data_IF_571977550726
#
_entry.id   IF_571977550726
#
_cell.length_a   1.000
_cell.length_b   1.000
_cell.length_c   1.000
_cell.angle_alpha   90.00
_cell.angle_beta   90.00
_cell.angle_gamma   90.00
#
_symmetry.space_group_name_H-M   'P 1'
#
loop_
_entity.id
_entity.type
_entity.pdbx_description
1 polymer ?
#
# COMPACT_ATOMS: atom_id res chain seq x y z
N UNK A 1 -54.25 -71.88 19.36
CA UNK A 1 -54.38 -70.32 18.47
C UNK A 1 -52.69 -69.88 18.87
N UNK A 2 -52.45 -69.63 18.10
CA UNK A 2 -50.53 -69.80 17.02
C UNK A 2 -50.40 -68.43 17.58
N UNK A 3 -49.18 -68.56 18.27
CA UNK A 3 -47.77 -67.91 18.15
C UNK A 3 -48.10 -66.22 17.96
N UNK A 4 -47.14 -65.86 19.17
CA UNK A 4 -46.47 -64.56 19.61
C UNK A 4 -45.39 -64.50 18.67
N UNK A 5 -44.40 -63.12 18.09
CA UNK A 5 -42.95 -62.81 18.51
C UNK A 5 -43.09 -61.52 17.15
N UNK A 6 -42.59 -61.05 17.54
CA UNK A 6 -42.10 -59.91 17.17
C UNK A 6 -42.10 -58.88 16.10
N UNK A 7 -41.78 -57.34 15.93
CA UNK A 7 -41.38 -57.02 15.16
C UNK A 7 -41.00 -55.23 16.12
N UNK A 8 -40.67 -55.21 17.50
CA UNK A 8 -40.01 -53.73 17.93
C UNK A 8 -38.73 -53.62 17.36
N UNK A 9 -38.23 -53.32 16.07
CA UNK A 9 -37.07 -53.19 16.07
C UNK A 9 -37.17 -51.78 16.82
N UNK A 10 -35.91 -51.81 17.80
CA UNK A 10 -35.47 -50.94 18.66
C UNK A 10 -34.68 -49.86 17.53
N UNK A 11 -35.01 -49.03 16.99
CA UNK A 11 -33.69 -48.60 16.31
C UNK A 11 -32.92 -47.64 17.50
N UNK A 12 -31.80 -48.69 17.84
CA UNK A 12 -30.52 -48.15 18.05
C UNK A 12 -29.59 -47.80 17.19
N UNK A 13 -30.07 -46.41 16.53
CA UNK A 13 -28.87 -45.69 16.29
C UNK A 13 -28.16 -45.05 17.12
N UNK A 14 -26.86 -45.87 17.72
CA UNK A 14 -26.08 -45.67 18.69
C UNK A 14 -25.69 -44.13 18.61
N UNK A 15 -25.46 -42.90 19.35
CA UNK A 15 -25.04 -41.95 19.29
C UNK A 15 -23.46 -42.16 19.52
N UNK A 16 -23.20 -42.19 18.09
CA UNK A 16 -21.85 -41.83 17.59
C UNK A 16 -21.55 -40.92 18.44
N UNK A 17 -20.68 -40.37 19.75
CA UNK A 17 -20.61 -39.18 20.46
C UNK A 17 -20.55 -37.85 19.39
N UNK A 18 -20.45 -36.56 19.51
CA UNK A 18 -20.25 -34.90 18.76
C UNK A 18 -18.95 -35.46 18.33
N UNK A 19 -17.80 -36.07 18.85
CA UNK A 19 -16.55 -36.01 18.78
C UNK A 19 -15.62 -37.13 16.94
N UNK A 20 -17.26 -37.97 16.75
CA UNK A 20 -16.93 -39.14 15.81
C UNK A 20 -17.21 -38.15 14.10
N UNK A 21 -17.91 -36.65 14.40
CA UNK A 21 -17.86 -36.43 13.24
C UNK A 21 -16.45 -35.63 12.62
N UNK A 22 -15.33 -35.39 13.66
CA UNK A 22 -14.02 -35.23 13.42
C UNK A 22 -12.95 -36.35 13.32
N UNK A 23 -13.61 -37.75 13.68
CA UNK A 23 -12.32 -38.49 13.30
C UNK A 23 -12.47 -38.85 11.95
N UNK A 24 -11.27 -38.54 11.36
CA UNK A 24 -10.36 -38.67 9.96
C UNK A 24 -9.34 -39.15 9.78
N UNK A 25 -8.98 -39.66 8.88
CA UNK A 25 -7.40 -39.94 8.15
C UNK A 25 -7.30 -41.04 8.21
N UNK A 26 -5.97 -41.66 8.02
CA UNK A 26 -5.80 -43.10 8.46
C UNK A 26 -6.31 -43.42 10.19
N UNK A 27 -6.08 -44.63 9.55
CA UNK A 27 -6.09 -45.30 10.88
C UNK A 27 -5.12 -45.29 12.17
N UNK A 28 -3.91 -44.52 12.23
CA UNK A 28 -3.27 -43.71 13.11
C UNK A 28 -3.77 -42.94 13.54
N UNK A 29 -3.91 -42.30 12.28
CA UNK A 29 -4.74 -40.42 12.69
C UNK A 29 -5.84 -40.36 13.40
N UNK A 30 -6.82 -41.36 12.96
CA UNK A 30 -8.09 -41.51 13.66
C UNK A 30 -7.82 -42.41 15.21
N UNK A 31 -6.63 -42.44 15.52
CA UNK A 31 -6.26 -43.17 16.69
C UNK A 31 -5.73 -42.03 17.57
N UNK A 32 -5.02 -41.25 17.22
CA UNK A 32 -4.78 -40.58 17.90
C UNK A 32 -5.79 -39.39 18.30
N UNK A 33 -6.39 -38.65 17.32
CA UNK A 33 -7.69 -38.02 17.36
C UNK A 33 -8.69 -38.53 18.13
N UNK A 34 -9.12 -40.10 18.82
CA UNK A 34 -10.04 -40.55 19.73
C UNK A 34 -9.06 -40.46 20.82
N UNK A 35 -7.70 -40.21 20.52
CA UNK A 35 -6.89 -40.12 22.48
C UNK A 35 -7.39 -38.52 22.47
N UNK A 36 -7.15 -37.78 21.66
CA UNK A 36 -6.78 -35.76 21.80
C UNK A 36 -8.25 -36.12 22.48
N UNK A 37 -9.34 -36.16 22.26
CA UNK A 37 -11.00 -36.25 22.54
C UNK A 37 -10.92 -36.27 24.03
N UNK A 38 -10.41 -37.73 23.52
CA UNK A 38 -10.63 -38.17 25.39
C UNK A 38 -9.95 -37.66 26.35
N UNK A 39 -8.71 -37.04 25.98
CA UNK A 39 -8.03 -35.93 26.88
C UNK A 39 -8.70 -34.87 27.20
N UNK A 40 -9.16 -34.19 26.36
CA UNK A 40 -10.06 -32.87 26.26
C UNK A 40 -11.11 -33.15 26.78
N UNK A 41 -11.89 -33.94 26.48
CA UNK A 41 -13.26 -34.85 27.83
C UNK A 41 -12.94 -35.09 29.30
N UNK A 42 -11.57 -35.51 29.50
CA UNK A 42 -11.04 -35.63 31.09
C UNK A 42 -10.47 -33.96 31.77
N UNK A 43 -9.76 -33.55 30.66
CA UNK A 43 -9.34 -32.07 31.20
C UNK A 43 -9.81 -30.55 30.81
N UNK A 44 -10.83 -31.07 30.35
CA UNK A 44 -11.30 -29.76 29.57
C UNK A 44 -11.63 -28.57 30.01
N UNK A 45 -11.49 -28.42 31.93
CA UNK A 45 -11.48 -27.30 32.81
C UNK A 45 -10.14 -26.55 33.01
N UNK A 46 -9.15 -26.98 32.67
CA UNK A 46 -7.89 -26.06 32.53
C UNK A 46 -7.33 -25.53 30.96
N UNK A 47 -7.89 -24.10 30.97
CA UNK A 47 -7.59 -23.07 29.76
C UNK A 47 -6.61 -23.61 29.22
N UNK A 48 -5.30 -23.80 30.03
CA UNK A 48 -4.11 -23.58 29.42
C UNK A 48 -3.99 -25.17 28.86
N UNK A 49 -4.13 -26.08 29.59
CA UNK A 49 -4.46 -27.03 28.65
C UNK A 49 -5.21 -27.58 27.20
N UNK A 50 -6.42 -26.77 27.64
CA UNK A 50 -7.41 -26.69 26.51
C UNK A 50 -6.85 -26.29 25.47
N UNK A 51 -6.45 -24.99 25.17
CA UNK A 51 -6.10 -24.13 24.31
C UNK A 51 -4.95 -25.22 23.06
N UNK A 52 -3.86 -26.24 24.23
CA UNK A 52 -3.03 -26.75 23.49
C UNK A 52 -4.38 -27.97 22.57
N UNK A 53 -4.41 -28.92 23.50
CA UNK A 53 -5.53 -30.13 22.90
C UNK A 53 -6.68 -29.37 21.79
N UNK A 54 -6.87 -28.36 21.71
CA UNK A 54 -7.81 -27.90 20.59
C UNK A 54 -6.91 -27.24 19.54
N UNK A 55 -5.61 -26.93 19.76
CA UNK A 55 -4.48 -26.44 18.40
C UNK A 55 -4.24 -28.01 18.09
N UNK A 56 -4.35 -29.33 18.62
CA UNK A 56 -3.88 -30.30 18.24
C UNK A 56 -4.45 -31.17 17.45
N UNK A 57 -5.81 -30.97 17.89
CA UNK A 57 -7.07 -31.88 17.19
C UNK A 57 -6.84 -30.78 15.90
N UNK A 58 -7.22 -29.64 16.26
CA UNK A 58 -7.36 -28.55 14.78
C UNK A 58 -6.02 -29.00 13.59
N UNK A 59 -5.16 -28.91 14.21
CA UNK A 59 -3.12 -29.57 13.25
C UNK A 59 -3.95 -31.00 12.76
N UNK A 60 -4.47 -31.77 13.40
CA UNK A 60 -4.46 -33.33 12.79
C UNK A 60 -5.65 -32.75 12.14
N UNK A 61 -6.99 -32.25 11.87
CA UNK A 61 -7.78 -32.18 10.82
C UNK A 61 -7.14 -31.55 10.06
N UNK A 62 -6.23 -30.83 9.62
CA UNK A 62 -5.74 -30.35 8.28
C UNK A 62 -5.09 -30.73 7.68
N UNK A 63 -3.71 -31.99 8.68
CA UNK A 63 -2.88 -32.55 8.02
C UNK A 63 -3.70 -33.67 7.36
N UNK A 64 -4.53 -34.14 7.97
CA UNK A 64 -5.50 -35.35 7.35
C UNK A 64 -6.45 -34.59 5.96
N UNK A 65 -6.46 -33.32 6.03
CA UNK A 65 -7.01 -32.95 4.42
C UNK A 65 -8.27 -32.61 4.79
N UNK A 66 -8.68 -32.11 6.04
CA UNK A 66 -9.95 -31.95 6.15
C UNK A 66 -10.40 -30.58 6.58
N UNK A 67 -10.17 -29.25 6.00
CA UNK A 67 -10.06 -28.22 6.54
C UNK A 67 -10.75 -27.68 6.83
N UNK A 68 -12.58 -28.07 6.31
CA UNK A 68 -13.62 -27.92 6.76
C UNK A 68 -13.87 -28.39 8.23
N UNK A 69 -13.69 -29.39 8.60
CA UNK A 69 -13.98 -30.03 9.85
C UNK A 69 -13.11 -29.55 10.68
N UNK A 70 -11.94 -28.92 10.90
CA UNK A 70 -11.32 -27.76 11.28
C UNK A 70 -11.90 -26.55 11.83
N UNK A 71 -12.48 -26.05 10.67
CA UNK A 71 -13.10 -25.00 11.07
C UNK A 71 -14.95 -24.89 11.70
N UNK A 72 -15.41 -26.10 11.37
CA UNK A 72 -16.38 -26.78 12.39
C UNK A 72 -16.13 -26.55 13.77
N UNK A 73 -14.98 -27.49 13.58
CA UNK A 73 -14.72 -27.86 15.03
C UNK A 73 -14.28 -26.97 16.22
N UNK A 74 -13.34 -25.75 15.32
CA UNK A 74 -13.27 -24.44 16.52
C UNK A 74 -14.60 -23.51 16.31
N UNK A 75 -15.08 -23.21 15.19
CA UNK A 75 -16.37 -22.33 15.83
C UNK A 75 -17.41 -22.50 16.40
N UNK A 76 -17.87 -24.26 16.46
CA UNK A 76 -18.61 -24.54 17.50
C UNK A 76 -17.95 -24.81 19.19
N UNK A 77 -16.43 -24.65 18.90
CA UNK A 77 -16.18 -24.02 20.17
C UNK A 77 -16.29 -22.71 20.88
N UNK A 78 -16.15 -22.12 19.95
CA UNK A 78 -16.39 -20.48 20.57
C UNK A 78 -17.99 -20.23 20.24
N UNK A 79 -18.82 -20.68 19.37
CA UNK A 79 -20.16 -20.39 19.98
C UNK A 79 -20.43 -21.35 21.36
N UNK A 80 -19.96 -22.62 21.22
CA UNK A 80 -20.18 -23.22 23.13
C UNK A 80 -19.74 -22.42 24.28
N UNK A 81 -18.42 -21.83 24.17
CA UNK A 81 -17.82 -21.66 25.01
C UNK A 81 -17.20 -19.70 25.09
N UNK A 82 -18.10 -19.20 24.60
CA UNK A 82 -18.20 -17.43 24.62
C UNK A 82 -16.91 -16.96 25.32
N UNK A 83 -16.86 -17.33 26.86
CA UNK A 83 -16.21 -16.75 27.61
C UNK A 83 -14.82 -17.18 27.68
N UNK A 84 -14.38 -18.04 26.90
CA UNK A 84 -12.96 -19.01 26.65
C UNK A 84 -12.44 -17.90 26.17
N UNK A 85 -10.80 -17.50 26.81
CA UNK A 85 -10.22 -16.26 26.54
C UNK A 85 -9.08 -16.36 25.27
N UNK A 86 -9.15 -17.45 24.84
CA UNK A 86 -8.53 -18.04 23.39
C UNK A 86 -9.43 -17.94 22.29
N UNK A 87 -10.76 -17.60 22.35
CA UNK A 87 -11.81 -17.43 21.67
C UNK A 87 -10.80 -16.81 20.09
N UNK A 88 -10.28 -15.69 20.30
CA UNK A 88 -9.45 -14.61 19.36
C UNK A 88 -8.44 -15.66 18.76
N UNK A 89 -7.82 -16.48 19.46
CA UNK A 89 -6.52 -17.26 18.69
C UNK A 89 -7.46 -17.78 17.85
N UNK A 90 -8.39 -19.25 17.93
CA UNK A 90 -9.26 -20.12 17.44
C UNK A 90 -9.48 -19.71 16.11
N UNK A 91 -10.07 -18.70 15.96
CA UNK A 91 -10.84 -17.64 15.21
C UNK A 91 -9.43 -17.32 14.42
N UNK A 92 -8.62 -17.14 14.92
CA UNK A 92 -7.35 -16.80 13.72
C UNK A 92 -6.87 -17.94 12.76
N UNK A 93 -6.96 -18.86 13.57
CA UNK A 93 -7.04 -20.11 12.85
C UNK A 93 -7.86 -20.64 11.99
N UNK A 94 -9.05 -20.21 12.13
CA UNK A 94 -9.98 -20.43 11.55
C UNK A 94 -9.95 -19.46 9.81
N UNK A 95 -9.65 -18.30 10.53
CA UNK A 95 -9.42 -16.80 9.38
C UNK A 95 -8.33 -17.85 7.98
N UNK A 96 -7.03 -18.22 8.62
CA UNK A 96 -5.96 -18.09 7.71
C UNK A 96 -6.37 -19.75 7.58
N UNK A 97 -7.01 -20.30 7.56
CA UNK A 97 -7.35 -21.68 7.10
C UNK A 97 -8.56 -21.75 5.62
N UNK A 98 -9.04 -20.57 5.78
CA UNK A 98 -10.23 -20.52 4.59
C UNK A 98 -10.27 -19.60 3.33
N UNK A 99 -10.27 -20.66 2.55
CA UNK A 99 -10.23 -20.62 0.75
C UNK A 99 -10.74 -18.81 0.30
N UNK A 100 -11.50 -18.87 0.83
CA UNK A 100 -12.20 -16.96 0.46
C UNK A 100 -11.83 -16.26 1.52
N UNK A 101 -11.22 -15.53 0.78
CA UNK A 101 -11.03 -13.79 0.91
C UNK A 101 -12.30 -13.24 1.64
N UNK A 102 -13.21 -13.19 1.20
CA UNK A 102 -14.71 -12.66 2.27
C UNK A 102 -14.64 -13.47 3.25
N UNK A 103 -14.69 -14.37 3.39
CA UNK A 103 -14.60 -15.43 4.41
C UNK A 103 -13.47 -15.35 5.60
N UNK A 104 -12.74 -15.07 5.22
CA UNK A 104 -11.49 -14.83 5.93
C UNK A 104 -10.87 -13.48 6.60
N UNK A 105 -11.69 -12.50 6.17
CA UNK A 105 -11.89 -11.31 6.23
C UNK A 105 -13.14 -11.26 7.03
N UNK A 106 -14.52 -11.69 7.25
CA UNK A 106 -15.38 -11.94 7.91
C UNK A 106 -14.81 -12.40 9.75
N UNK A 107 -13.90 -13.76 9.57
CA UNK A 107 -13.00 -14.06 10.76
C UNK A 107 -12.55 -12.78 11.27
N UNK A 108 -11.60 -12.14 10.60
CA UNK A 108 -10.28 -11.62 11.27
C UNK A 108 -11.16 -10.05 11.71
N UNK A 109 -12.26 -9.32 11.36
CA UNK A 109 -13.12 -8.34 11.86
C UNK A 109 -14.01 -8.78 13.32
N UNK A 110 -13.77 -10.02 12.96
CA UNK A 110 -14.73 -10.45 14.33
C UNK A 110 -13.97 -11.31 15.37
N UNK A 111 -12.42 -11.17 15.28
CA UNK A 111 -11.71 -11.08 16.14
C UNK A 111 -11.44 -10.00 17.10
N UNK A 112 -11.33 -8.63 16.26
CA UNK A 112 -11.05 -7.47 16.38
C UNK A 112 -12.21 -6.82 17.03
N UNK A 113 -14.07 -6.73 16.34
CA UNK A 113 -14.76 -6.15 17.38
C UNK A 113 -14.92 -7.19 18.84
N UNK A 114 -15.07 -8.42 18.68
CA UNK A 114 -15.57 -9.05 19.71
C UNK A 114 -14.64 -9.64 21.23
N UNK A 115 -13.45 -9.44 20.70
CA UNK A 115 -12.46 -10.48 21.82
C UNK A 115 -11.06 -9.39 21.92
N UNK A 116 -11.03 -9.58 23.00
CA UNK A 116 -9.36 -8.41 23.58
C UNK A 116 -8.21 -9.57 22.91
N UNK A 117 -7.15 -8.21 22.59
CA UNK A 117 -6.03 -9.05 22.01
C UNK A 117 -5.12 -10.08 23.54
N UNK A 118 -4.65 -10.77 22.26
CA UNK A 118 -3.85 -11.99 23.08
C UNK A 118 -2.68 -12.32 22.40
N UNK A 119 -1.78 -12.82 23.31
CA UNK A 119 -0.29 -12.96 22.91
C UNK A 119 -0.02 -14.43 22.66
N UNK A 120 0.10 -15.17 21.18
CA UNK A 120 0.37 -16.39 21.31
C UNK A 120 1.93 -16.13 20.77
N UNK A 121 3.05 -17.43 22.24
CA UNK A 121 4.26 -17.49 21.79
C UNK A 121 4.85 -16.09 21.11
N UNK A 122 4.51 -14.71 21.76
CA UNK A 122 5.00 -13.76 21.62
C UNK A 122 4.12 -12.95 20.13
N UNK A 123 3.18 -13.52 19.62
CA UNK A 123 2.57 -12.96 18.38
C UNK A 123 1.22 -12.41 18.86
N UNK A 124 1.12 -11.14 18.53
CA UNK A 124 -0.79 -10.74 18.92
C UNK A 124 -1.58 -11.00 17.87
N UNK A 125 -2.82 -11.39 18.48
CA UNK A 125 -3.94 -11.75 17.74
C UNK A 125 -4.33 -10.55 16.78
N UNK A 126 -4.46 -9.84 17.27
CA UNK A 126 -4.94 -8.74 17.12
C UNK A 126 -4.34 -7.90 15.44
N UNK A 127 -2.77 -7.79 15.70
CA UNK A 127 -1.81 -7.68 14.70
C UNK A 127 -1.87 -7.98 13.69
N UNK A 128 -1.87 -10.15 13.67
CA UNK A 128 -2.24 -10.64 12.94
C UNK A 128 -3.12 -10.66 12.10
N UNK A 129 -4.53 -10.39 12.74
CA UNK A 129 -5.42 -9.96 11.61
C UNK A 129 -5.49 -8.55 11.56
N UNK A 130 -4.85 -7.50 11.73
CA UNK A 130 -5.08 -6.32 11.32
C UNK A 130 -4.38 -6.39 9.86
N UNK A 131 -3.07 -6.73 9.95
CA UNK A 131 -2.19 -7.37 9.11
C UNK A 131 -2.62 -8.07 7.59
N UNK A 132 -3.52 -8.72 7.88
CA UNK A 132 -4.52 -9.49 7.06
C UNK A 132 -5.72 -9.06 6.23
N UNK A 133 -5.95 -7.47 7.13
CA UNK A 133 -7.26 -7.65 6.81
C UNK A 133 -6.15 -6.32 5.68
N UNK A 134 -5.58 -5.77 6.24
CA UNK A 134 -4.92 -4.44 5.72
C UNK A 134 -4.57 -5.04 4.08
N UNK A 135 -3.83 -6.99 3.92
CA UNK A 135 -3.83 -6.98 2.91
C UNK A 135 -4.95 -7.73 1.75
N UNK A 136 -6.27 -7.97 2.64
CA UNK A 136 -7.21 -8.41 1.97
C UNK A 136 -8.16 -7.26 1.44
N UNK A 137 -8.33 -6.25 2.10
CA UNK A 137 -9.30 -5.28 2.12
C UNK A 137 -9.27 -4.31 0.93
N UNK A 138 -10.00 -3.92 0.04
CA UNK A 138 -9.79 -3.27 -1.33
C UNK A 138 -9.92 -2.12 -0.95
N UNK A 139 -11.15 -1.82 -0.24
CA UNK A 139 -12.04 -0.55 -0.11
C UNK A 139 -11.24 0.52 0.97
N UNK A 140 -10.41 1.40 0.00
CA UNK A 140 -9.58 2.65 0.71
C UNK A 140 -9.70 2.97 2.03
N UNK A 141 -11.55 3.80 2.30
CA UNK A 141 -11.76 4.23 3.76
C UNK A 141 -11.58 3.41 4.34
N UNK A 142 -11.25 2.15 4.66
CA UNK A 142 -11.60 1.02 5.49
C UNK A 142 -9.89 0.35 5.82
N UNK A 143 -9.13 0.89 5.22
CA UNK A 143 -7.84 0.15 5.21
C UNK A 143 -7.11 1.87 5.81
N UNK A 144 -7.62 2.87 5.60
CA UNK A 144 -7.03 4.22 6.57
C UNK A 144 -7.19 3.55 7.78
N UNK A 145 -8.29 3.14 8.61
CA UNK A 145 -8.78 2.76 9.79
C UNK A 145 -7.83 1.80 10.22
N UNK A 146 -7.83 0.66 9.64
CA UNK A 146 -6.61 -0.08 9.76
C UNK A 146 -5.03 0.37 10.01
N UNK A 147 -4.64 1.52 9.41
CA UNK A 147 -3.27 2.09 9.07
C UNK A 147 -3.50 2.46 10.49
N UNK A 148 -4.06 3.44 11.35
CA UNK A 148 -4.65 4.19 12.30
C UNK A 148 -4.54 3.49 13.66
N UNK A 149 -5.36 1.85 13.43
CA UNK A 149 -5.70 1.03 14.72
C UNK A 149 -3.85 0.23 15.01
N UNK A 150 -3.50 0.13 13.70
CA UNK A 150 -1.74 -0.01 13.88
C UNK A 150 -0.60 0.87 14.17
N UNK A 151 -1.17 2.13 13.84
CA UNK A 151 -0.32 3.37 14.40
C UNK A 151 -0.12 3.17 15.77
N UNK A 152 -1.71 3.34 16.26
CA UNK A 152 -1.90 3.85 17.65
C UNK A 152 -2.08 2.35 18.69
N UNK A 153 -1.53 0.90 18.30
CA UNK A 153 -1.70 0.08 19.18
C UNK A 153 -0.45 -0.67 19.36
N UNK A 154 0.08 -0.69 17.82
CA UNK A 154 0.88 -1.27 17.09
C UNK A 154 2.77 -0.99 16.82
N UNK A 155 2.50 0.28 17.29
CA UNK A 155 3.74 0.66 16.60
C UNK A 155 5.42 0.66 16.77
N UNK A 156 5.33 -0.30 17.68
CA UNK A 156 6.59 -1.03 18.11
C UNK A 156 6.70 -2.24 17.20
N UNK A 157 5.92 -2.50 16.46
CA UNK A 157 5.84 -3.84 15.78
C UNK A 157 5.65 -3.61 14.28
N UNK A 158 5.89 -2.34 13.50
CA UNK A 158 5.69 -1.75 12.24
C UNK A 158 6.75 -0.82 12.15
N UNK A 159 7.18 -0.56 10.71
CA UNK A 159 7.68 0.16 10.15
C UNK A 159 6.63 1.30 9.90
N UNK A 160 6.85 2.65 10.76
CA UNK A 160 6.00 3.47 11.08
C UNK A 160 5.98 4.80 9.65
N UNK A 161 7.11 4.60 9.30
CA UNK A 161 7.54 5.30 8.39
C UNK A 161 6.83 4.51 6.71
N UNK A 162 6.88 3.39 6.44
CA UNK A 162 6.07 2.50 5.78
C UNK A 162 4.45 3.01 5.89
N UNK A 163 4.51 2.96 6.70
CA UNK A 163 2.96 2.23 7.41
C UNK A 163 2.31 4.21 6.32
N UNK A 164 3.09 5.30 7.38
CA UNK A 164 2.47 6.41 6.64
C UNK A 164 2.31 6.75 5.06
N UNK A 165 3.56 5.98 4.39
CA UNK A 165 3.42 6.33 2.90
C UNK A 165 2.23 4.84 2.40
N UNK A 166 1.89 4.31 2.28
CA UNK A 166 0.97 3.90 1.98
C UNK A 166 -0.29 4.17 2.82
N UNK A 167 -0.65 4.66 3.94
CA UNK A 167 -1.70 5.35 4.08
C UNK A 167 -2.39 6.66 3.61
N UNK A 168 -0.84 7.12 3.03
CA UNK A 168 -0.69 8.54 2.29
C UNK A 168 -1.28 8.51 1.17
N UNK A 169 -0.92 7.05 0.23
CA UNK A 169 -1.65 6.73 -1.19
C UNK A 169 -3.09 6.12 -0.98
N UNK A 170 -3.44 5.80 0.03
CA UNK A 170 -4.61 5.40 0.55
C UNK A 170 -5.64 6.37 -0.04
N UNK A 171 -5.49 8.00 1.10
CA UNK A 171 -5.96 9.02 1.14
C UNK A 171 -5.75 9.68 -0.48
N UNK A 172 -5.03 9.34 -1.20
CA UNK A 172 -4.91 10.05 -3.08
C UNK A 172 -6.10 8.87 -3.71
N UNK A 173 -6.21 7.87 -3.09
CA UNK A 173 -7.37 6.93 -3.89
C UNK A 173 -8.87 7.05 -3.58
N UNK A 174 -8.79 8.08 -1.99
CA UNK A 174 -9.54 8.87 -2.03
C UNK A 174 -10.13 10.16 -2.35
N UNK A 175 -8.79 10.97 -2.89
CA UNK A 175 -8.76 12.27 -3.38
C UNK A 175 -9.33 12.86 -2.32
N UNK A 176 -8.49 12.73 -0.96
CA UNK A 176 -7.80 13.39 0.39
C UNK A 176 -6.82 14.23 0.07
N UNK A 177 -6.53 14.59 -0.26
CA UNK A 177 -5.09 15.45 -0.76
C UNK A 177 -4.54 15.84 0.61
N UNK A 178 -5.45 16.52 0.95
CA UNK A 178 -4.46 17.08 2.27
C UNK A 178 -4.25 16.46 3.58
N UNK A 179 -4.58 15.01 3.67
CA UNK A 179 -4.95 13.86 4.35
C UNK A 179 -3.38 13.66 4.03
N UNK A 180 -3.34 13.00 2.65
CA UNK A 180 -2.60 12.39 1.89
C UNK A 180 -1.08 13.03 2.01
N UNK A 181 -1.11 14.31 1.62
CA UNK A 181 0.18 15.37 2.16
C UNK A 181 0.63 15.61 3.32
N UNK A 182 -0.25 15.32 4.24
CA UNK A 182 -0.08 15.71 5.78
C UNK A 182 0.28 13.56 6.27
N UNK A 183 0.07 12.85 5.85
CA UNK A 183 0.51 11.61 5.80
C UNK A 183 2.18 11.31 5.13
N UNK A 184 2.48 12.04 4.10
CA UNK A 184 3.63 12.13 3.97
C UNK A 184 4.67 13.11 4.30
N UNK A 185 4.48 13.79 4.92
CA UNK A 185 5.54 15.14 5.51
C UNK A 185 5.61 13.49 6.60
N UNK A 186 4.49 13.24 7.69
CA UNK A 186 4.93 12.20 8.00
C UNK A 186 6.12 10.75 7.92
N UNK A 187 5.68 10.21 7.05
CA UNK A 187 6.54 9.57 6.17
C UNK A 187 8.11 10.28 6.07
N UNK A 188 8.52 11.48 5.53
CA UNK A 188 9.55 12.24 5.71
C UNK A 188 10.20 12.27 6.59
N UNK A 189 9.41 12.10 7.78
CA UNK A 189 10.17 12.48 9.28
C UNK A 189 10.86 11.25 9.30
N UNK A 190 10.95 9.62 8.40
CA UNK A 190 11.76 8.63 8.96
C UNK A 190 12.42 8.04 8.00
N UNK A 191 13.67 8.92 7.67
CA UNK A 191 14.73 8.79 6.35
C UNK A 191 15.32 7.65 6.57
N UNK A 192 15.47 6.96 7.49
CA UNK A 192 15.86 5.06 7.38
C UNK A 192 14.89 4.26 6.58
N UNK A 193 13.53 4.68 6.93
CA UNK A 193 12.42 3.60 6.25
C UNK A 193 12.43 3.43 4.62
N UNK A 194 12.24 1.81 4.29
CA UNK A 194 12.42 1.77 2.69
C UNK A 194 11.73 1.04 2.04
N UNK A 195 10.72 1.44 1.21
CA UNK A 195 9.51 1.26 0.57
C UNK A 195 9.83 0.01 -0.55
N UNK A 196 9.64 -0.92 -0.39
CA UNK A 196 9.85 -2.30 -1.24
C UNK A 196 9.54 -2.06 -2.47
N UNK A 197 10.43 -2.48 -3.34
CA UNK A 197 10.16 -2.30 -5.05
C UNK A 197 9.98 -0.67 -5.19
N UNK A 198 9.85 0.37 -4.51
CA UNK A 198 10.48 2.02 -4.78
C UNK A 198 11.81 2.02 -3.97
N UNK A 199 13.05 2.30 -4.30
CA UNK A 199 13.71 2.85 -3.64
C UNK A 199 13.81 4.34 -3.65
N UNK A 200 13.25 4.92 -4.41
CA UNK A 200 13.59 5.96 -4.64
C UNK A 200 12.33 7.18 -3.90
N UNK A 201 11.52 6.32 -2.71
CA UNK A 201 10.65 6.99 -2.01
C UNK A 201 10.96 8.05 -1.49
N UNK A 202 11.51 8.30 -0.79
CA UNK A 202 11.74 9.63 0.05
C UNK A 202 11.96 10.71 -0.82
N UNK A 203 12.68 10.76 -1.86
CA UNK A 203 13.21 11.72 -3.00
C UNK A 203 11.93 11.73 -3.70
N UNK A 204 11.08 11.33 -4.16
CA UNK A 204 9.73 11.46 -4.83
C UNK A 204 8.58 12.16 -3.84
N UNK A 205 8.16 11.25 -2.73
CA UNK A 205 7.53 12.13 -1.43
C UNK A 205 8.21 13.62 -1.66
N UNK A 206 9.23 13.62 -1.33
CA UNK A 206 9.49 14.92 -0.85
C UNK A 206 9.59 16.20 -1.94
N UNK A 207 9.75 15.56 -3.79
CA UNK A 207 9.66 16.43 -4.49
C UNK A 207 8.25 16.82 -4.90
N UNK A 208 7.43 15.70 -4.18
CA UNK A 208 5.61 16.05 -4.44
C UNK A 208 5.33 17.34 -3.37
N UNK A 209 5.72 17.21 -2.20
CA UNK A 209 5.14 17.77 -1.30
C UNK A 209 5.96 19.27 -1.47
N UNK A 210 7.24 19.05 -2.27
CA UNK A 210 7.34 20.69 -1.68
C UNK A 210 6.71 21.25 -3.15
N UNK A 211 6.60 20.86 -3.87
CA UNK A 211 5.19 20.91 -5.14
C UNK A 211 3.81 21.47 -4.64
N UNK A 212 3.69 20.82 -3.79
CA UNK A 212 2.63 20.78 -2.97
C UNK A 212 1.86 21.81 -2.15
N UNK A 213 3.79 22.41 -1.38
CA UNK A 213 3.86 23.60 -0.50
C UNK A 213 4.06 24.56 -1.14
N UNK A 214 4.78 24.81 -2.63
CA UNK A 214 4.80 25.84 -3.31
C UNK A 214 3.58 26.52 -3.56
N UNK A 215 4.12 27.96 -4.62
CA UNK A 215 3.02 28.68 -5.30
C UNK A 215 2.47 28.79 -6.07
N UNK A 216 3.03 27.85 -6.88
CA UNK A 216 2.75 27.29 -8.77
C UNK A 216 2.77 28.33 -9.50
N UNK A 217 3.11 29.07 -9.31
CA UNK A 217 2.63 30.59 -9.85
C UNK A 217 3.24 30.85 -11.45
N UNK A 218 4.54 29.79 -11.44
CA UNK A 218 5.00 29.53 -12.93
C UNK A 218 4.04 28.68 -14.01
N UNK A 219 3.40 28.41 -13.91
CA UNK A 219 2.23 27.26 -14.86
C UNK A 219 1.61 28.23 -15.68
N UNK A 220 1.10 28.17 -16.50
CA UNK A 220 0.05 28.59 -17.18
C UNK A 220 -0.48 27.47 -17.84
N UNK A 221 -1.74 28.31 -18.29
CA UNK A 221 -2.96 27.24 -19.02
C UNK A 221 -2.64 26.71 -20.69
N UNK A 222 -2.02 27.28 -21.25
CA UNK A 222 -1.81 28.00 -22.38
C UNK A 222 0.05 27.43 -22.94
N UNK A 223 0.22 26.37 -23.61
CA UNK A 223 1.67 25.90 -23.97
C UNK A 223 2.27 27.25 -25.01
N UNK A 224 1.25 27.84 -25.68
CA UNK A 224 1.71 28.74 -26.35
C UNK A 224 1.90 30.14 -26.07
N UNK A 225 1.44 30.10 -24.68
CA UNK A 225 1.59 31.60 -24.36
C UNK A 225 2.80 31.51 -23.69
N UNK A 226 2.97 30.12 -22.76
CA UNK A 226 4.14 30.26 -22.41
C UNK A 226 5.66 30.09 -22.99
N UNK A 227 5.39 29.26 -23.66
CA UNK A 227 6.48 29.40 -25.28
C UNK A 227 7.12 30.55 -25.73
N UNK A 228 5.88 31.56 -25.96
CA UNK A 228 6.09 32.72 -26.96
C UNK A 228 6.24 34.18 -25.65
N UNK A 229 6.20 34.09 -24.19
CA UNK A 229 7.00 34.50 -23.53
C UNK A 229 7.97 34.40 -23.01
N UNK A 230 8.21 33.00 -23.10
CA UNK A 230 10.03 32.67 -23.29
C UNK A 230 10.60 32.99 -24.31
N UNK A 231 10.39 32.81 -25.56
CA UNK A 231 11.32 33.80 -26.69
C UNK A 231 11.11 34.90 -26.35
N UNK A 232 10.31 35.54 -26.23
CA UNK A 232 9.86 37.18 -25.99
C UNK A 232 11.01 37.52 -24.77
N UNK A 233 11.17 36.74 -23.53
CA UNK A 233 12.25 37.15 -22.87
C UNK A 233 13.73 36.46 -23.12
N UNK A 234 13.97 35.33 -23.80
CA UNK A 234 15.43 35.31 -24.38
C UNK A 234 15.54 36.45 -25.29
N UNK A 235 14.68 36.92 -26.24
CA UNK A 235 15.18 37.56 -27.61
C UNK A 235 15.39 39.07 -26.62
N UNK A 236 14.58 39.63 -25.87
CA UNK A 236 15.15 40.94 -24.51
C UNK A 236 16.00 40.72 -24.09
N UNK A 237 16.65 39.47 -23.78
CA UNK A 237 17.73 39.12 -22.86
C UNK A 237 16.92 39.44 -21.56
N UNK A 238 16.03 39.38 -21.20
CA UNK A 238 15.26 39.50 -19.58
C UNK A 238 14.77 38.27 -18.74
N UNK A 239 16.01 37.63 -17.79
CA UNK A 239 16.06 36.93 -17.11
C UNK A 239 14.92 37.41 -15.76
N UNK A 240 14.62 38.06 -15.57
CA UNK A 240 13.48 38.30 -14.81
C UNK A 240 12.49 37.47 -15.22
N UNK A 241 11.97 37.68 -16.34
CA UNK A 241 11.01 36.90 -16.66
C UNK A 241 10.79 35.79 -17.11
N UNK A 242 12.11 35.00 -17.73
CA UNK A 242 12.75 33.61 -17.53
C UNK A 242 12.62 32.85 -16.03
N UNK A 243 13.40 33.89 -15.09
CA UNK A 243 13.26 33.13 -13.78
C UNK A 243 11.82 32.89 -13.20
N UNK A 244 11.24 33.55 -13.43
CA UNK A 244 9.78 33.76 -13.06
C UNK A 244 8.83 32.02 -13.65
N UNK A 245 9.04 32.13 -14.96
CA UNK A 245 8.48 31.09 -15.21
C UNK A 245 9.22 29.92 -15.20
N UNK A 246 10.45 29.82 -15.11
CA UNK A 246 11.13 28.58 -14.20
C UNK A 246 10.22 27.58 -13.25
N UNK A 247 10.00 26.56 -13.06
CA UNK A 247 9.97 25.50 -12.40
C UNK A 247 10.61 25.78 -11.44
N UNK A 248 9.87 26.51 -9.87
CA UNK A 248 10.23 26.69 -8.84
C UNK A 248 11.16 25.31 -8.14
N UNK A 249 9.80 24.18 -8.21
CA UNK A 249 10.13 22.73 -7.79
C UNK A 249 10.32 21.72 -8.62
N UNK A 250 11.34 21.13 -8.78
CA UNK A 250 11.42 20.05 -9.53
C UNK A 250 12.26 20.21 -10.62
N UNK A 251 12.94 21.89 -11.25
CA UNK A 251 13.51 21.95 -12.59
C UNK A 251 14.92 21.40 -12.31
N UNK A 252 15.28 20.42 -13.60
CA UNK A 252 16.23 20.00 -14.04
C UNK A 252 16.96 20.45 -15.57
N UNK A 253 18.20 20.89 -15.26
CA UNK A 253 18.83 20.72 -16.30
C UNK A 253 20.23 19.76 -16.67
N UNK A 254 20.04 19.05 -17.62
CA UNK A 254 20.62 17.81 -17.86
C UNK A 254 20.83 17.29 -18.95
N UNK A 255 21.71 16.05 -19.53
CA UNK A 255 21.80 15.43 -20.85
C UNK A 255 20.48 14.57 -21.09
N UNK A 256 20.18 13.76 -22.21
CA UNK A 256 19.03 13.43 -22.66
C UNK A 256 19.29 11.86 -21.95
N UNK A 257 20.66 11.51 -21.83
CA UNK A 257 21.07 10.35 -21.32
C UNK A 257 20.86 9.90 -19.80
N UNK A 258 21.03 11.48 -19.46
CA UNK A 258 20.50 11.03 -17.40
C UNK A 258 19.31 11.04 -17.37
N UNK A 259 19.13 10.07 -15.71
CA UNK A 259 17.48 10.27 -15.08
C UNK A 259 17.60 11.32 -14.81
N UNK A 260 16.19 12.15 -14.33
CA UNK A 260 16.40 13.32 -14.00
C UNK A 260 16.26 13.02 -12.43
N UNK A 261 16.62 12.06 -11.96
CA UNK A 261 16.77 11.53 -10.36
C UNK A 261 18.32 11.32 -10.11
N UNK A 262 19.15 11.78 -10.96
CA UNK A 262 20.59 11.51 -10.98
C UNK A 262 21.31 12.74 -10.01
N UNK A 263 21.73 12.49 -8.84
CA UNK A 263 22.61 13.45 -8.10
C UNK A 263 22.99 14.38 -8.49
N UNK A 264 23.67 14.58 -9.96
CA UNK A 264 24.31 14.97 -10.93
C UNK A 264 23.31 16.13 -11.85
N UNK A 265 21.95 15.56 -11.92
CA UNK A 265 21.36 15.98 -12.91
C UNK A 265 20.99 17.61 -12.93
N UNK A 266 20.77 18.14 -11.64
CA UNK A 266 20.35 19.30 -10.34
C UNK A 266 21.59 20.11 -10.15
N UNK A 267 22.90 20.22 -11.03
CA UNK A 267 23.56 21.01 -11.29
C UNK A 267 23.25 22.85 -11.13
N UNK A 268 23.83 23.42 -10.17
CA UNK A 268 23.51 24.96 -10.19
C UNK A 268 23.55 25.77 -11.44
N UNK A 269 22.12 25.42 -12.00
CA UNK A 269 22.54 26.44 -13.02
C UNK A 269 21.72 27.48 -13.10
N UNK A 270 22.88 28.57 -13.12
CA UNK A 270 22.78 29.95 -13.34
C UNK A 270 22.32 30.21 -14.97
N UNK A 271 20.89 30.15 -15.65
CA UNK A 271 20.50 31.09 -16.54
C UNK A 271 20.76 32.54 -16.86
N UNK A 272 20.63 33.57 -15.87
CA UNK A 272 21.22 34.23 -16.06
C UNK A 272 22.72 34.92 -16.78
N UNK A 273 23.34 33.87 -16.33
CA UNK A 273 25.02 34.27 -16.76
C UNK A 273 25.32 34.05 -18.22
N UNK A 274 24.22 32.97 -18.43
CA UNK A 274 24.26 32.24 -20.01
C UNK A 274 23.48 33.37 -20.50
N UNK A 275 22.04 33.61 -20.36
CA UNK A 275 21.43 34.80 -21.02
C UNK A 275 22.30 35.80 -21.73
N UNK A 276 23.03 36.61 -20.65
CA UNK A 276 23.50 38.12 -20.66
C UNK A 276 24.51 37.95 -21.19
N UNK A 277 25.22 36.59 -21.08
CA UNK A 277 27.04 36.63 -22.11
C UNK A 277 26.78 36.18 -23.60
N UNK A 278 25.38 35.85 -24.22
CA UNK A 278 25.47 34.61 -25.21
C UNK A 278 24.17 35.47 -26.12
N UNK A 279 24.31 35.20 -27.34
CA UNK A 279 23.39 35.67 -28.22
C UNK A 279 22.46 34.44 -28.31
N UNK A 280 21.30 33.68 -27.45
CA UNK A 280 20.66 32.67 -27.76
C UNK A 280 19.76 33.08 -28.58
N UNK A 281 19.46 32.18 -29.63
CA UNK A 281 18.45 31.67 -30.47
C UNK A 281 17.50 30.84 -29.93
N UNK A 282 15.83 30.63 -30.98
CA UNK A 282 15.57 29.53 -30.87
C UNK A 282 14.71 29.22 -31.89
N UNK A 283 14.31 28.41 -32.23
CA UNK A 283 13.46 27.59 -33.30
C UNK A 283 12.49 28.26 -33.34
N UNK A 284 11.45 28.28 -34.45
CA UNK A 284 10.32 29.03 -34.94
C UNK A 284 9.19 28.05 -34.24
N UNK A 285 9.23 26.98 -34.36
CA UNK A 285 8.04 26.03 -34.37
C UNK A 285 9.08 24.92 -32.91
N UNK A 286 7.65 24.33 -32.16
CA UNK A 286 8.37 23.35 -31.16
C UNK A 286 8.61 21.80 -32.51
N UNK A 287 9.31 21.08 -31.37
CA UNK A 287 10.20 20.46 -32.25
C UNK A 287 8.75 18.62 -32.23
N UNK A 288 9.32 18.70 -33.45
CA UNK A 288 8.46 17.41 -33.98
C UNK A 288 7.94 16.24 -33.13
N UNK A 289 8.77 15.72 -31.74
CA UNK A 289 8.18 14.70 -30.91
C UNK A 289 7.32 15.74 -29.85
N UNK A 290 7.18 16.93 -29.84
CA UNK A 290 6.18 17.30 -29.11
C UNK A 290 5.35 16.48 -29.10
N UNK A 291 4.25 16.47 -28.17
CA UNK A 291 2.75 15.72 -27.94
C UNK A 291 1.75 16.44 -26.71
N UNK A 292 1.14 16.01 -27.01
CA UNK A 292 -0.40 16.19 -25.80
C UNK A 292 0.29 17.04 -24.37
N UNK A 293 1.34 15.97 -23.58
CA UNK A 293 1.68 16.40 -22.30
C UNK A 293 3.00 16.62 -22.31
N UNK A 294 4.12 16.74 -22.86
CA UNK A 294 5.12 17.44 -23.26
C UNK A 294 5.54 18.06 -24.45
N UNK A 295 7.14 18.85 -24.60
CA UNK A 295 6.81 19.77 -26.05
C UNK A 295 8.59 20.50 -25.51
N UNK A 296 8.93 20.65 -26.44
CA UNK A 296 10.74 20.77 -26.84
C UNK A 296 10.77 22.06 -27.55
N UNK A 297 11.17 22.98 -27.23
CA UNK A 297 11.62 24.00 -27.65
C UNK A 297 13.37 24.16 -28.30
N UNK A 298 13.82 23.84 -29.48
CA UNK A 298 15.31 24.28 -29.31
C UNK A 298 15.67 25.39 -29.84
N UNK A 299 16.82 25.29 -29.23
CA UNK A 299 17.83 26.78 -28.54
C UNK A 299 18.96 26.55 -28.71
N UNK A 300 19.53 27.16 -29.26
CA UNK A 300 21.09 27.69 -29.59
C UNK A 300 22.20 28.97 -29.34
N UNK A 301 23.29 28.92 -29.39
CA UNK A 301 24.29 30.04 -28.68
C UNK A 301 24.16 30.85 -26.90
N UNK A 302 23.63 29.18 -26.33
CA UNK A 302 24.25 29.55 -25.16
C UNK A 302 25.14 29.18 -24.87
N UNK A 303 26.16 28.90 -25.25
CA UNK A 303 27.25 28.70 -24.71
C UNK A 303 28.10 27.65 -26.27
N UNK A 304 29.63 27.82 -26.14
CA UNK A 304 30.24 27.26 -27.27
C UNK A 304 30.78 25.63 -26.94
N UNK A 305 30.33 25.16 -25.59
CA UNK A 305 30.82 23.90 -25.70
C UNK A 305 29.54 23.53 -25.88
N UNK A 306 28.33 22.99 -25.43
CA UNK A 306 27.11 22.49 -25.89
C UNK A 306 26.41 23.58 -26.85
N UNK A 307 25.97 23.27 -28.01
CA UNK A 307 25.75 23.84 -29.32
C UNK A 307 24.18 24.05 -28.88
N UNK A 308 23.53 23.33 -28.79
CA UNK A 308 21.85 23.46 -28.73
C UNK A 308 21.68 22.81 -27.12
N UNK A 309 20.53 23.47 -26.58
CA UNK A 309 19.81 23.30 -25.64
C UNK A 309 18.00 23.21 -26.48
N UNK A 310 17.77 22.41 -25.55
CA UNK A 310 16.36 21.84 -25.50
C UNK A 310 14.93 23.10 -24.22
N UNK A 311 14.36 23.59 -24.15
CA UNK A 311 13.89 23.92 -23.44
C UNK A 311 12.84 22.99 -23.06
N UNK A 312 12.41 22.37 -21.97
CA UNK A 312 11.56 21.05 -21.77
C UNK A 312 10.14 21.68 -21.27
N UNK A 313 9.17 21.81 -22.17
CA UNK A 313 7.77 22.08 -21.34
C UNK A 313 6.90 20.48 -20.71
N UNK A 314 6.16 20.38 -19.82
CA UNK A 314 5.25 19.54 -19.27
C UNK A 314 3.85 19.85 -18.97
N UNK A 315 2.71 19.00 -19.04
CA UNK A 315 2.07 19.27 -18.28
C UNK A 315 1.99 18.85 -16.77
N UNK A 316 1.09 19.99 -15.72
CA UNK A 316 1.64 19.57 -14.51
C UNK A 316 0.83 18.82 -13.83
N UNK A 317 0.71 17.38 -13.49
CA UNK A 317 0.28 16.42 -13.37
C UNK A 317 0.32 16.37 -11.60
N UNK A 318 -1.00 17.23 -11.28
CA UNK A 318 -1.74 17.78 -9.52
C UNK A 318 -2.50 18.21 -9.74
N UNK A 319 -3.84 16.30 -9.65
CA UNK A 319 -5.29 16.33 -9.02
C UNK A 319 -5.68 16.84 -8.03
N UNK A 320 -4.44 17.39 -6.78
CA UNK A 320 -5.14 18.10 -5.68
C UNK A 320 -5.96 19.21 -5.88
N UNK A 321 -5.65 20.30 -7.10
CA UNK A 321 -5.97 21.08 -7.44
C UNK A 321 -6.20 21.15 -9.03
N UNK A 322 -7.67 21.22 -9.59
CA UNK A 322 -8.35 21.31 -10.77
C UNK A 322 -7.60 22.44 -11.67
N UNK A 323 -7.50 23.74 -11.01
CA UNK A 323 -7.14 25.34 -12.01
C UNK A 323 -5.49 24.90 -12.17
N UNK A 324 -4.74 24.16 -11.72
CA UNK A 324 -3.45 23.74 -11.67
C UNK A 324 -3.40 22.64 -12.42
N UNK A 325 -4.10 21.81 -12.37
CA UNK A 325 -4.02 19.74 -13.09
C UNK A 325 -3.86 20.55 -14.41
N UNK A 326 -2.76 20.06 -15.43
CA UNK A 326 -2.63 20.08 -16.72
C UNK A 326 -2.54 21.19 -17.10
N UNK A 327 -2.28 22.54 -16.36
CA UNK A 327 -1.33 23.38 -16.77
C UNK A 327 -0.38 23.11 -17.53
N UNK A 328 1.01 24.21 -18.22
CA UNK A 328 1.52 23.68 -18.66
C UNK A 328 2.88 24.60 -17.75
N UNK A 329 3.97 23.94 -17.46
CA UNK A 329 5.37 24.44 -17.13
C UNK A 329 6.73 24.14 -17.96
N UNK A 330 7.74 25.39 -17.69
CA UNK A 330 8.93 25.15 -18.03
C UNK A 330 9.66 24.34 -17.13
N UNK A 331 9.28 22.88 -17.42
CA UNK A 331 10.14 22.08 -16.25
C UNK A 331 11.43 21.80 -16.09
N UNK A 332 12.38 22.01 -17.43
CA UNK A 332 13.68 21.63 -17.42
C UNK A 332 14.46 22.06 -18.71
N UNK A 333 15.66 21.65 -18.84
CA UNK A 333 16.64 21.95 -19.97
C UNK A 333 17.38 20.76 -20.48
N UNK A 334 17.48 20.44 -21.14
CA UNK A 334 17.59 19.66 -22.04
C UNK A 334 19.38 19.12 -23.00
N UNK A 335 20.46 19.13 -22.65
CA UNK A 335 21.62 19.94 -23.26
C UNK A 335 22.53 18.29 -24.43
N UNK A 336 22.63 19.18 -25.50
CA UNK A 336 22.39 18.15 -26.71
C UNK A 336 21.50 18.03 -27.60
N UNK A 337 22.15 17.55 -29.30
CA UNK A 337 21.23 17.44 -29.89
C UNK A 337 20.07 16.09 -29.42
N UNK A 338 18.58 16.09 -29.98
CA UNK A 338 17.90 15.29 -29.44
C UNK A 338 17.76 14.09 -30.58
N UNK A 339 18.25 12.71 -30.23
CA UNK A 339 18.18 11.85 -30.73
C UNK A 339 17.44 11.20 -31.30
#
# INVERSE_FOLDING_TARGET
MVVAVALAAVILISCAGESGYYIVGTSEQQQELRELFRILDRNGDDDSARVILLEHIAGHLLEAGYPERMRVFLTSHVETYPEDPYNAYYLLLVARNYNSDRMAQHYYQRILANYSDLSIRGNSVHYSALSELLRLTEQPAVRIRYYHDLLERFRDRIDVGSTYYYMARTYEELGEWDEAFAAYRRFLSYPETRILGFPEAHRHVRDRVNFYDSSRDWTMESLDTLVNTLKSAIWRQDVRTLLRHKADENFFAMSWEQEEYDSNSQIAFNLGSFLLRSRVRYAADLELNSNAREAYLRTWGWSHRIRTWYLYFRRVDFPADPEIHGNWEWAGIYFGEAM
#
